data_IF_172866885748
#
_entry.id   IF_172866885748
#
_cell.length_a   1.000
_cell.length_b   1.000
_cell.length_c   1.000
_cell.angle_alpha   90.00
_cell.angle_beta   90.00
_cell.angle_gamma   90.00
#
_symmetry.space_group_name_H-M   'P 1'
#
loop_
_entity.id
_entity.type
_entity.pdbx_description
1 polymer ?
#
# COMPACT_ATOMS: atom_id res chain seq x y z
N UNK A 1 -17.07 67.47 -8.01
CA UNK A 1 -16.16 66.34 -8.11
C UNK A 1 -16.45 65.18 -8.45
N UNK A 2 -16.66 64.63 -9.37
CA UNK A 2 -17.02 63.40 -9.77
C UNK A 2 -16.26 62.19 -9.70
N UNK A 3 -16.17 61.57 -8.71
CA UNK A 3 -14.82 60.48 -8.35
C UNK A 3 -15.35 59.58 -9.69
N UNK A 4 -15.06 59.07 -10.92
CA UNK A 4 -14.79 57.85 -11.81
C UNK A 4 -14.17 56.76 -10.89
N UNK A 5 -15.13 55.67 -10.61
CA UNK A 5 -15.06 54.39 -10.15
C UNK A 5 -14.20 54.26 -11.38
N UNK A 6 -13.05 53.50 -11.68
CA UNK A 6 -12.49 52.42 -12.47
C UNK A 6 -12.45 51.16 -12.21
N UNK A 7 -13.27 50.08 -12.89
CA UNK A 7 -13.61 48.75 -12.60
C UNK A 7 -12.02 47.97 -12.58
N UNK A 8 -12.18 47.49 -11.72
CA UNK A 8 -10.70 46.64 -11.65
C UNK A 8 -10.73 45.84 -12.41
N UNK A 9 -9.48 45.76 -13.59
CA UNK A 9 -9.05 44.48 -14.61
C UNK A 9 -9.70 43.13 -14.27
N UNK A 10 -9.94 42.82 -14.90
CA UNK A 10 -10.24 41.13 -14.54
C UNK A 10 -9.18 40.37 -14.56
N UNK A 11 -8.61 39.86 -13.88
CA UNK A 11 -7.40 38.83 -13.91
C UNK A 11 -7.19 38.03 -14.73
N UNK A 12 -8.34 37.93 -15.65
CA UNK A 12 -8.57 36.46 -16.11
C UNK A 12 -7.30 36.82 -18.19
N UNK A 13 -7.31 38.15 -18.31
CA UNK A 13 -6.78 38.46 -19.51
C UNK A 13 -5.43 38.81 -19.44
N UNK A 14 -4.49 38.20 -18.52
CA UNK A 14 -3.21 37.99 -18.36
C UNK A 14 -2.71 36.48 -17.50
N UNK A 15 -3.51 36.08 -17.85
CA UNK A 15 -3.23 34.15 -17.26
C UNK A 15 -2.42 33.94 -18.62
N UNK A 16 -1.11 33.55 -18.56
CA UNK A 16 -0.13 32.78 -19.01
C UNK A 16 -1.06 31.69 -18.87
N UNK A 17 -1.43 30.76 -20.32
CA UNK A 17 -1.53 29.64 -20.16
C UNK A 17 -1.46 28.36 -18.99
N UNK A 18 -2.94 28.23 -17.77
CA UNK A 18 -2.30 27.43 -16.84
C UNK A 18 -1.97 25.95 -17.52
N UNK A 19 -0.73 25.68 -17.80
CA UNK A 19 -0.49 24.62 -17.70
C UNK A 19 -1.10 23.78 -16.88
N UNK A 20 -2.17 23.01 -17.30
CA UNK A 20 -3.36 22.34 -16.56
C UNK A 20 -2.34 21.41 -15.37
N UNK A 21 -2.83 21.23 -14.30
CA UNK A 21 -2.07 20.38 -13.29
C UNK A 21 -2.55 18.88 -13.54
N UNK A 22 -2.97 18.77 -14.85
CA UNK A 22 -3.02 17.05 -15.74
C UNK A 22 -1.80 16.64 -15.50
N UNK A 23 -0.80 16.04 -14.32
CA UNK A 23 -0.23 14.85 -13.88
C UNK A 23 -0.98 13.93 -14.63
N UNK A 24 -0.14 13.42 -15.88
CA UNK A 24 -1.04 12.57 -16.67
C UNK A 24 0.19 11.33 -15.96
N UNK A 25 -0.81 10.05 -15.16
CA UNK A 25 0.30 9.07 -14.64
C UNK A 25 0.97 8.74 -16.34
N UNK A 26 2.60 7.84 -16.07
CA UNK A 26 2.44 7.72 -17.01
C UNK A 26 2.30 6.17 -17.59
N UNK A 27 1.83 6.40 -19.04
CA UNK A 27 0.72 4.78 -19.17
C UNK A 27 1.84 3.88 -19.51
N UNK A 28 1.50 2.89 -18.57
CA UNK A 28 2.77 1.58 -18.41
C UNK A 28 3.66 1.58 -17.66
N UNK A 29 4.26 2.52 -16.87
CA UNK A 29 4.68 2.38 -15.38
C UNK A 29 4.23 1.53 -14.23
N UNK A 30 4.61 0.40 -13.98
CA UNK A 30 4.06 0.14 -12.89
C UNK A 30 4.33 0.83 -11.56
N UNK A 31 2.79 0.53 -10.71
CA UNK A 31 3.51 1.45 -9.12
C UNK A 31 4.95 1.15 -8.41
N UNK A 32 4.97 1.63 -8.01
CA UNK A 32 5.91 1.47 -6.70
C UNK A 32 5.82 1.42 -5.47
N UNK A 33 6.35 0.34 -4.73
CA UNK A 33 5.56 0.15 -3.51
C UNK A 33 7.12 -0.05 -2.49
N UNK A 34 7.37 0.85 -1.19
CA UNK A 34 8.66 0.87 -0.15
C UNK A 34 7.92 0.18 0.73
N UNK A 35 8.56 -1.10 1.20
CA UNK A 35 7.89 -1.88 2.34
C UNK A 35 9.38 -1.62 3.66
N UNK A 36 9.25 -1.08 4.64
CA UNK A 36 10.06 -1.16 5.60
C UNK A 36 9.91 -3.02 7.00
N UNK A 37 10.59 -3.46 6.17
CA UNK A 37 10.76 -4.93 7.10
C UNK A 37 11.87 -5.03 7.38
N UNK A 38 11.54 -5.92 8.53
CA UNK A 38 12.35 -6.48 9.23
C UNK A 38 13.38 -7.85 8.64
N UNK A 39 14.79 -7.50 8.87
CA UNK A 39 15.67 -8.74 8.22
C UNK A 39 15.29 -10.45 7.33
N UNK A 40 14.23 -10.61 9.13
CA UNK A 40 13.88 -12.14 9.01
C UNK A 40 12.53 -12.04 8.08
N UNK A 41 11.91 -10.93 8.46
CA UNK A 41 10.84 -10.95 8.08
C UNK A 41 10.76 -10.81 6.11
N UNK A 42 11.83 -10.08 5.77
CA UNK A 42 12.47 -10.04 4.43
C UNK A 42 12.87 -11.30 4.07
N UNK A 43 13.36 -12.07 4.86
CA UNK A 43 14.64 -13.51 4.20
C UNK A 43 13.35 -14.75 4.52
N UNK A 44 11.94 -14.70 5.26
CA UNK A 44 11.26 -15.65 5.08
C UNK A 44 10.56 -15.05 4.19
N UNK A 45 9.99 -14.20 3.91
CA UNK A 45 9.23 -13.77 2.47
C UNK A 45 10.02 -14.49 1.46
N UNK A 46 11.29 -14.20 1.30
CA UNK A 46 12.14 -14.35 0.04
C UNK A 46 12.04 -16.32 0.05
N UNK A 47 12.18 -16.72 1.04
CA UNK A 47 12.29 -18.30 1.13
C UNK A 47 10.52 -18.66 0.76
N UNK A 48 9.69 -18.15 0.79
CA UNK A 48 8.47 -18.60 0.46
C UNK A 48 8.15 -18.45 -0.58
N UNK A 49 8.35 -17.37 -0.85
CA UNK A 49 7.75 -16.71 -2.52
C UNK A 49 9.17 -16.67 -3.50
N UNK A 50 9.25 -17.80 -4.31
CA UNK A 50 10.72 -17.82 -4.91
C UNK A 50 10.06 -17.28 -6.22
N UNK A 51 11.07 -16.78 -7.43
CA UNK A 51 11.30 -17.12 -8.27
C UNK A 51 10.90 -15.40 -9.17
N UNK A 52 10.41 -14.73 -9.93
CA UNK A 52 10.55 -13.49 -10.34
C UNK A 52 9.24 -12.60 -9.83
N UNK A 53 9.84 -11.93 -9.41
CA UNK A 53 8.49 -10.61 -8.73
C UNK A 53 8.17 -11.18 -7.56
N UNK A 54 8.90 -11.74 -6.35
CA UNK A 54 8.24 -12.62 -5.55
C UNK A 54 7.43 -11.78 -4.79
N UNK A 55 7.83 -10.33 -4.27
CA UNK A 55 6.48 -9.76 -3.68
C UNK A 55 5.37 -9.12 -4.04
N UNK A 56 5.48 -9.16 -5.48
CA UNK A 56 4.13 -9.00 -6.52
C UNK A 56 3.30 -9.99 -6.58
N UNK A 57 3.85 -11.55 -6.31
CA UNK A 57 3.37 -12.60 -6.23
C UNK A 57 2.75 -12.54 -4.57
N UNK A 58 3.55 -12.34 -3.77
CA UNK A 58 3.26 -12.36 -2.29
C UNK A 58 2.01 -11.41 -1.91
N UNK A 59 1.96 -10.19 -2.20
CA UNK A 59 0.84 -9.37 -2.23
C UNK A 59 -0.42 -9.96 -3.00
N UNK A 60 -0.47 -10.59 -4.24
CA UNK A 60 -1.66 -11.23 -4.91
C UNK A 60 -2.00 -12.21 -3.82
N UNK A 61 -1.26 -13.01 -3.49
CA UNK A 61 -1.74 -14.27 -2.65
C UNK A 61 -2.68 -13.89 -1.15
N UNK A 62 -1.79 -12.88 -0.81
CA UNK A 62 -2.58 -12.26 0.60
C UNK A 62 -3.50 -10.98 0.30
N UNK A 63 -3.45 -10.78 -0.68
CA UNK A 63 -5.31 -10.22 -0.86
C UNK A 63 -6.05 -11.66 -1.31
N UNK A 64 -5.80 -12.26 -1.80
CA UNK A 64 -6.71 -12.92 -1.80
C UNK A 64 -6.99 -14.39 -0.90
N UNK A 65 -6.04 -14.35 0.24
CA UNK A 65 -6.85 -14.84 1.69
C UNK A 65 -7.07 -14.23 2.47
N UNK A 66 -6.78 -12.63 2.45
CA UNK A 66 -7.26 -11.68 3.69
C UNK A 66 -8.12 -10.90 3.28
N UNK A 67 -8.67 -10.27 2.21
CA UNK A 67 -9.16 -9.02 1.62
C UNK A 67 -10.58 -9.12 1.43
N UNK A 68 -11.42 -10.23 1.80
CA UNK A 68 -12.56 -10.56 2.04
C UNK A 68 -12.81 -10.01 3.54
N UNK A 69 -11.98 -11.01 4.64
CA UNK A 69 -12.15 -9.96 5.84
C UNK A 69 -11.70 -8.94 6.29
N UNK A 70 -10.39 -8.25 5.75
CA UNK A 70 -10.45 -7.55 5.65
C UNK A 70 -11.52 -6.20 5.45
N UNK A 71 -12.23 -6.25 4.52
CA UNK A 71 -12.82 -5.80 3.90
C UNK A 71 -14.62 -5.28 5.11
N UNK A 72 -14.35 -6.47 5.62
CA UNK A 72 -15.67 -6.59 6.82
C UNK A 72 -15.30 -6.04 8.24
N UNK A 73 -13.83 -6.22 8.18
CA UNK A 73 -13.31 -5.75 9.75
C UNK A 73 -13.23 -4.19 10.71
N UNK A 74 -13.46 -4.14 11.34
CA UNK A 74 -13.20 -2.87 12.19
C UNK A 74 -11.89 -2.14 11.23
N UNK A 75 -11.76 -0.64 11.63
CA UNK A 75 -10.53 -0.31 11.27
C UNK A 75 -9.40 -0.53 12.11
N UNK A 76 -8.56 -0.50 11.41
CA UNK A 76 -6.98 -0.77 12.05
C UNK A 76 -6.51 0.68 12.89
N UNK A 77 -7.17 1.53 11.95
CA UNK A 77 -6.71 2.57 12.90
C UNK A 77 -8.24 3.59 12.83
N UNK A 78 -9.34 3.21 13.92
CA UNK A 78 -10.15 3.70 14.02
C UNK A 78 -10.35 5.14 14.59
N UNK A 79 -9.41 5.16 15.68
CA UNK A 79 -9.45 6.69 16.63
C UNK A 79 -8.87 7.77 16.08
N UNK A 80 -8.17 8.06 14.78
CA UNK A 80 -7.45 9.04 13.77
C UNK A 80 -8.24 9.28 12.55
N UNK A 81 -8.75 10.19 12.49
CA UNK A 81 -8.71 11.21 11.05
C UNK A 81 -6.95 11.20 9.88
N UNK A 82 -6.05 10.98 10.76
CA UNK A 82 -5.61 10.20 9.85
C UNK A 82 -4.36 9.16 9.47
N UNK A 83 -4.06 9.02 8.49
CA UNK A 83 -3.51 8.07 7.66
C UNK A 83 -2.17 7.20 8.86
N UNK A 84 -2.34 6.39 8.96
CA UNK A 84 -1.26 5.12 9.98
C UNK A 84 -0.68 4.89 8.85
N UNK A 85 1.44 5.79 8.81
CA UNK A 85 1.82 4.81 8.25
C UNK A 85 2.76 3.70 8.97
N UNK A 86 3.61 2.92 7.97
CA UNK A 86 4.92 2.23 8.78
C UNK A 86 5.65 3.04 9.31
N UNK A 87 6.05 1.91 10.91
CA UNK A 87 6.41 2.95 11.22
C UNK A 87 7.99 1.86 11.65
N UNK A 88 9.15 2.46 11.54
CA UNK A 88 10.25 1.80 12.39
C UNK A 88 10.38 1.80 13.56
N UNK A 89 9.47 0.91 14.41
CA UNK A 89 9.92 0.60 16.07
C UNK A 89 11.44 0.46 16.56
N UNK A 90 11.62 2.02 17.29
CA UNK A 90 12.56 2.34 17.98
C UNK A 90 13.59 1.18 18.69
N UNK A 91 12.94 0.32 19.45
CA UNK A 91 13.00 -0.44 20.69
C UNK A 91 13.35 -1.60 20.55
N UNK A 92 13.64 -2.17 19.58
CA UNK A 92 14.13 -3.59 18.94
C UNK A 92 15.54 -3.49 18.41
N UNK A 93 16.45 -4.11 18.30
CA UNK A 93 17.91 -4.05 17.86
C UNK A 93 17.63 -4.66 16.70
N UNK A 94 16.77 -4.63 15.73
CA UNK A 94 16.56 -5.43 14.86
C UNK A 94 16.41 -4.83 13.41
N UNK A 95 16.89 -4.96 12.74
CA UNK A 95 18.02 -4.00 11.43
C UNK A 95 16.27 -4.35 10.31
N UNK A 96 15.70 -2.78 10.10
CA UNK A 96 15.25 -3.20 8.66
C UNK A 96 15.39 -2.41 7.36
N UNK A 97 15.01 -3.13 6.64
CA UNK A 97 15.32 -2.58 5.11
C UNK A 97 14.55 -2.32 4.56
N UNK A 98 14.87 -1.42 3.68
CA UNK A 98 14.07 -0.95 2.74
C UNK A 98 14.25 -1.34 1.39
N UNK A 99 12.25 -2.45 0.81
CA UNK A 99 12.72 -2.81 0.13
C UNK A 99 11.56 -2.55 -1.01
N UNK A 100 11.54 -2.21 -2.05
CA UNK A 100 10.99 -1.54 -2.57
C UNK A 100 10.87 -2.99 -3.95
N UNK A 101 9.09 -2.61 -4.56
CA UNK A 101 8.58 -3.21 -5.25
C UNK A 101 7.49 -2.92 -6.21
N UNK A 102 7.33 -3.34 -7.12
CA UNK A 102 6.14 -2.74 -8.28
C UNK A 102 5.46 -4.00 -8.50
N UNK A 103 3.90 -3.19 -7.19
CA UNK A 103 2.85 -4.29 -7.70
C UNK A 103 1.76 -4.48 -9.22
N UNK A 104 1.67 -5.45 -9.15
CA UNK A 104 0.36 -5.33 -10.38
C UNK A 104 -0.74 -4.53 -10.13
N UNK A 105 -1.17 -3.84 -11.29
CA UNK A 105 -2.01 -2.67 -11.27
C UNK A 105 -3.51 -3.08 -10.47
N UNK A 106 -3.95 -4.14 -10.29
CA UNK A 106 -5.26 -4.56 -10.16
C UNK A 106 -5.03 -4.58 -8.64
N UNK A 107 -3.90 -5.47 -8.33
CA UNK A 107 -3.69 -5.63 -6.89
C UNK A 107 -3.31 -4.43 -5.77
N UNK A 108 -2.94 -3.54 -6.88
CA UNK A 108 -2.61 -1.99 -6.53
C UNK A 108 -4.08 -1.27 -5.69
N UNK A 109 -4.59 -1.33 -6.93
CA UNK A 109 -5.99 -0.61 -6.79
C UNK A 109 -6.88 -1.15 -5.28
N UNK A 110 -6.85 -2.76 -5.29
CA UNK A 110 -7.59 -3.55 -4.44
C UNK A 110 -6.59 -3.14 -3.12
N UNK A 111 -5.26 -3.28 -2.90
CA UNK A 111 -4.81 -2.98 -1.46
C UNK A 111 -5.07 -1.31 -1.13
N UNK A 112 -5.10 -0.32 -2.52
CA UNK A 112 -5.56 0.85 -1.95
C UNK A 112 -6.94 1.05 -1.83
N UNK A 113 -7.70 0.41 -1.83
CA UNK A 113 -9.09 0.66 -1.37
C UNK A 113 -9.30 -0.01 -0.04
N UNK A 114 -8.74 -1.07 0.47
CA UNK A 114 -8.62 -1.75 1.73
C UNK A 114 -7.74 -1.12 2.66
N UNK A 115 -6.54 -0.27 2.19
CA UNK A 115 -5.99 0.60 3.07
C UNK A 115 -6.41 2.03 3.46
N UNK A 116 -7.32 2.00 2.62
CA UNK A 116 -8.03 3.87 2.83
C UNK A 116 -9.45 3.18 3.80
N UNK A 117 -9.89 1.93 3.68
CA UNK A 117 -11.14 1.12 4.65
C UNK A 117 -10.40 1.62 5.63
N UNK A 118 -9.33 1.19 6.13
CA UNK A 118 -8.66 0.70 7.51
C UNK A 118 -7.73 1.91 8.01
N UNK A 119 -8.01 3.04 7.23
CA UNK A 119 -7.20 4.66 7.76
C UNK A 119 -5.61 4.23 8.06
N UNK A 120 -5.07 3.22 6.84
CA UNK A 120 -3.95 3.33 7.13
C UNK A 120 -2.84 3.16 5.50
N UNK A 121 -2.06 3.30 5.45
CA UNK A 121 -1.22 3.26 4.39
C UNK A 121 -1.40 2.17 3.71
N UNK A 122 -1.11 1.98 2.72
CA UNK A 122 -0.82 0.29 1.57
C UNK A 122 0.46 -0.17 1.65
N UNK A 123 1.71 0.55 2.20
CA UNK A 123 3.02 -0.13 3.00
C UNK A 123 2.42 -0.99 4.05
N UNK A 124 1.44 -0.21 4.98
CA UNK A 124 1.46 -0.55 6.25
C UNK A 124 0.57 -1.63 6.14
N UNK A 125 -0.58 -2.09 5.29
CA UNK A 125 -1.30 -2.95 5.23
C UNK A 125 -0.73 -4.45 4.59
N UNK A 126 0.50 -4.01 3.58
CA UNK A 126 0.91 -5.10 3.25
C UNK A 126 1.75 -5.75 4.43
N UNK A 127 2.58 -5.03 4.97
CA UNK A 127 3.19 -5.47 6.25
C UNK A 127 2.84 -6.20 7.59
N UNK A 128 1.20 -5.43 7.36
CA UNK A 128 0.61 -6.42 8.58
C UNK A 128 0.21 -7.87 7.77
N UNK A 129 -0.06 -7.54 6.78
CA UNK A 129 -0.73 -8.90 5.73
C UNK A 129 0.35 -10.14 6.42
N UNK A 130 1.58 -9.90 6.37
CA UNK A 130 2.90 -10.56 5.77
C UNK A 130 2.73 -10.75 7.60
N UNK A 131 2.73 -9.93 8.21
CA UNK A 131 2.95 -10.78 10.05
C UNK A 131 1.36 -11.55 10.17
N UNK A 132 0.42 -11.32 9.92
CA UNK A 132 -0.56 -11.81 9.79
C UNK A 132 -0.28 -13.97 9.25
N UNK A 133 0.49 -13.57 8.17
CA UNK A 133 0.97 -14.49 7.23
C UNK A 133 1.60 -15.37 8.36
N UNK A 134 2.81 -14.94 8.64
CA UNK A 134 3.98 -15.61 9.15
C UNK A 134 3.73 -15.53 11.10
N UNK A 135 3.24 -14.75 11.39
CA UNK A 135 2.93 -15.18 12.78
C UNK A 135 1.78 -15.84 13.50
N UNK A 136 0.94 -16.25 12.49
CA UNK A 136 -0.41 -16.94 13.08
C UNK A 136 -1.18 -16.13 14.06
N UNK A 137 -1.67 -15.17 13.93
CA UNK A 137 -2.45 -14.55 14.37
C UNK A 137 -4.00 -14.96 14.12
N UNK A 138 -4.03 -15.81 13.27
CA UNK A 138 -5.38 -15.97 12.40
C UNK A 138 -4.62 -17.97 12.78
N UNK A 139 -5.25 -18.20 14.13
CA UNK A 139 -5.63 -19.53 14.72
C UNK A 139 -6.99 -19.99 14.14
N UNK A 140 -7.04 -20.08 12.73
CA UNK A 140 -8.15 -21.59 12.56
C UNK A 140 -7.98 -21.42 10.61
N UNK A 141 -7.16 -22.14 10.00
CA UNK A 141 -7.24 -23.07 8.80
C UNK A 141 -6.97 -22.41 7.10
N UNK A 142 -4.98 -21.60 7.85
CA UNK A 142 -4.48 -20.93 6.34
C UNK A 142 -3.59 -22.35 6.06
N UNK A 143 -3.72 -23.43 6.27
CA UNK A 143 -3.06 -24.92 5.96
C UNK A 143 -3.53 -25.39 4.57
N UNK A 144 -2.23 -24.51 3.67
CA UNK A 144 -1.97 -25.26 2.50
C UNK A 144 -2.40 -26.65 2.69
N UNK A 145 -3.23 -27.35 2.29
CA UNK A 145 -2.43 -28.96 1.86
C UNK A 145 -1.53 -29.47 0.80
N UNK A 146 -0.49 -29.58 1.01
CA UNK A 146 0.65 -30.18 0.33
C UNK A 146 0.19 -31.09 0.12
N UNK A 147 -0.19 -31.15 -1.19
CA UNK A 147 -0.34 -32.52 -1.93
C UNK A 147 1.01 -33.30 -2.06
N UNK A 148 1.46 -34.45 -1.33
CA UNK A 148 2.05 -35.63 -0.98
C UNK A 148 1.89 -36.18 -2.83
N UNK A 149 3.08 -35.74 -3.48
CA UNK A 149 3.52 -36.91 -4.79
C UNK A 149 3.83 -38.18 -3.96
N UNK A 150 2.55 -39.34 -4.33
CA UNK A 150 3.46 -40.46 -4.11
C UNK A 150 4.20 -40.91 -5.24
N UNK A 151 5.24 -41.86 -4.87
CA UNK A 151 5.85 -42.52 -6.06
C UNK A 151 4.98 -43.36 -6.87
#
# INVERSE_FOLDING_TARGET
MDMKWEKPSNPSESRSKIHTLRAKSPRGEAPNCTLLLSKNLYARLLEHWEGERPLSRCLKELLELYALRLEKEEKLNSESSLLLYQRRRPRSSENFDRVNFRPEGMDWIRLGNISRWHGVSRCFLFSYMLELYFCGKDGENGGATRKSKAA
#
